data_IF_322671452343
#
_entry.id   IF_322671452343
#
_cell.length_a   1.000
_cell.length_b   1.000
_cell.length_c   1.000
_cell.angle_alpha   90.00
_cell.angle_beta   90.00
_cell.angle_gamma   90.00
#
_symmetry.space_group_name_H-M   'P 1'
#
loop_
_entity.id
_entity.type
_entity.pdbx_description
1 polymer ?
#
# COMPACT_ATOMS: atom_id res chain seq x y z
N UNK A 1 8.23 -3.06 -29.03
CA UNK A 1 6.69 -3.25 -29.25
C UNK A 1 6.02 -4.91 -29.24
N UNK A 2 6.41 -6.05 -29.32
CA UNK A 2 6.25 -7.25 -28.82
C UNK A 2 6.27 -7.88 -27.45
N UNK A 3 7.31 -7.42 -26.28
CA UNK A 3 7.11 -7.23 -25.18
C UNK A 3 6.04 -7.05 -23.94
N UNK A 4 5.50 -5.50 -25.28
CA UNK A 4 4.09 -4.79 -24.45
C UNK A 4 3.29 -5.84 -24.53
N UNK A 5 2.94 -6.07 -25.69
CA UNK A 5 1.51 -6.71 -26.35
C UNK A 5 1.89 -7.98 -25.50
N UNK A 6 2.96 -8.56 -25.54
CA UNK A 6 2.97 -10.25 -24.50
C UNK A 6 2.46 -9.79 -23.38
N UNK A 7 2.75 -8.85 -22.35
CA UNK A 7 2.74 -8.27 -21.19
C UNK A 7 1.11 -8.08 -21.09
N UNK A 8 0.42 -7.33 -21.87
CA UNK A 8 -1.04 -6.83 -21.79
C UNK A 8 -1.47 -8.21 -22.19
N UNK A 9 -1.09 -9.56 -22.83
CA UNK A 9 -1.98 -10.34 -23.26
C UNK A 9 -1.91 -11.01 -21.89
N UNK A 10 -0.49 -11.21 -21.47
CA UNK A 10 -0.30 -11.74 -20.08
C UNK A 10 -1.65 -11.15 -18.62
N UNK A 11 -1.94 -10.35 -18.83
CA UNK A 11 -2.62 -9.62 -17.86
C UNK A 11 -4.08 -9.78 -18.27
N UNK A 12 -4.53 -9.63 -19.66
CA UNK A 12 -5.75 -10.26 -19.77
C UNK A 12 -6.41 -11.66 -19.54
N UNK A 13 -4.94 -12.50 -19.99
CA UNK A 13 -5.72 -13.94 -19.60
C UNK A 13 -5.52 -14.08 -18.18
N UNK A 14 -5.25 -13.13 -17.03
CA UNK A 14 -5.48 -13.60 -15.61
C UNK A 14 -7.10 -12.95 -15.43
N UNK A 15 -7.66 -11.99 -16.40
CA UNK A 15 -8.54 -11.32 -15.68
C UNK A 15 -9.59 -12.15 -15.55
N UNK A 16 -9.51 -13.38 -16.81
CA UNK A 16 -10.75 -14.59 -16.33
C UNK A 16 -10.30 -15.69 -15.55
N UNK A 17 -9.48 -15.37 -14.46
CA UNK A 17 -8.97 -15.94 -13.56
C UNK A 17 -9.75 -15.90 -12.22
N UNK A 18 -10.03 -14.95 -11.97
CA UNK A 18 -11.24 -13.99 -11.24
C UNK A 18 -12.22 -13.76 -10.46
N UNK A 19 -12.72 -14.98 -9.94
CA UNK A 19 -14.02 -15.35 -9.84
C UNK A 19 -14.49 -14.31 -8.52
N UNK A 20 -15.96 -13.93 -8.61
CA UNK A 20 -16.43 -12.62 -7.73
C UNK A 20 -15.61 -13.15 -6.34
N UNK A 21 -15.17 -13.80 -5.62
CA UNK A 21 -14.21 -13.88 -4.33
C UNK A 21 -13.34 -12.94 -4.09
N UNK A 22 -12.34 -12.69 -4.70
CA UNK A 22 -11.26 -12.12 -4.64
C UNK A 22 -11.24 -10.27 -5.53
N UNK A 23 -11.95 -9.66 -4.63
CA UNK A 23 -12.27 -7.96 -5.19
C UNK A 23 -10.97 -7.74 -4.48
N UNK A 24 -10.03 -7.07 -5.68
CA UNK A 24 -8.70 -6.35 -5.73
C UNK A 24 -8.81 -4.70 -6.12
N UNK A 25 -9.48 -4.26 -5.19
CA UNK A 25 -9.78 -2.28 -5.67
C UNK A 25 -8.62 -1.53 -5.97
N UNK A 26 -7.38 -2.21 -5.67
CA UNK A 26 -6.15 -1.56 -5.42
C UNK A 26 -5.88 -1.99 -6.87
N UNK A 27 -5.95 -2.78 -7.58
CA UNK A 27 -5.45 -3.43 -8.96
C UNK A 27 -6.03 -1.99 -10.55
N UNK A 28 -7.62 -1.71 -9.58
CA UNK A 28 -8.44 -0.84 -10.56
C UNK A 28 -8.89 -0.01 -10.34
N UNK A 29 -7.92 1.21 -10.54
CA UNK A 29 -8.39 2.41 -10.68
C UNK A 29 -9.17 2.89 -11.35
N UNK A 30 -10.04 2.49 -11.07
CA UNK A 30 -11.17 3.01 -12.51
C UNK A 30 -11.52 4.38 -12.47
N UNK A 31 -11.72 4.86 -14.21
CA UNK A 31 -11.51 6.33 -14.64
C UNK A 31 -11.57 7.43 -14.00
N UNK A 32 -12.51 7.62 -12.62
CA UNK A 32 -12.39 8.27 -11.09
C UNK A 32 -11.75 8.68 -10.47
N UNK A 33 -10.92 7.18 -9.98
CA UNK A 33 -9.82 7.37 -9.31
C UNK A 33 -8.52 8.11 -10.02
N UNK A 34 -8.22 7.81 -11.28
CA UNK A 34 -7.49 8.15 -11.82
C UNK A 34 -7.06 9.70 -12.03
N UNK A 35 -8.73 10.42 -11.98
CA UNK A 35 -8.66 11.87 -12.47
C UNK A 35 -8.26 12.29 -10.97
N UNK A 36 -9.17 11.71 -10.06
CA UNK A 36 -8.70 12.17 -8.39
C UNK A 36 -7.45 11.85 -7.95
N UNK A 37 -6.66 11.14 -8.61
CA UNK A 37 -5.52 10.95 -8.08
C UNK A 37 -4.16 11.97 -8.67
N UNK A 38 -4.53 12.14 -10.29
CA UNK A 38 -3.77 13.27 -11.24
C UNK A 38 -4.17 14.45 -10.79
N UNK A 39 -5.26 15.28 -10.04
CA UNK A 39 -5.80 16.83 -9.28
C UNK A 39 -5.56 16.68 -8.28
N UNK A 40 -4.83 15.57 -7.21
CA UNK A 40 -4.44 15.67 -6.04
C UNK A 40 -3.41 16.74 -5.97
N UNK A 41 -3.88 17.71 -5.18
CA UNK A 41 -2.84 18.67 -4.42
C UNK A 41 -2.14 18.34 -2.85
N UNK A 42 -0.87 17.86 -3.07
CA UNK A 42 -0.44 17.17 -1.30
C UNK A 42 -0.68 18.48 -0.73
N UNK A 43 -1.12 18.46 0.95
CA UNK A 43 -1.25 19.11 2.21
C UNK A 43 -0.22 18.81 3.10
N UNK A 44 0.38 19.47 3.99
CA UNK A 44 1.00 19.52 4.96
C UNK A 44 0.45 18.96 6.05
N UNK A 45 0.30 17.32 6.23
CA UNK A 45 0.60 16.99 7.65
C UNK A 45 1.04 16.90 9.19
N UNK A 46 0.97 17.64 9.69
CA UNK A 46 1.61 18.36 10.84
C UNK A 46 1.66 17.12 12.06
N UNK A 47 0.66 16.00 11.90
CA UNK A 47 0.86 15.14 12.84
C UNK A 47 1.47 13.95 12.73
N UNK A 48 2.38 12.67 13.87
CA UNK A 48 2.72 11.58 13.55
C UNK A 48 1.61 10.69 12.29
N UNK A 49 2.51 9.55 11.71
CA UNK A 49 1.69 9.11 10.63
C UNK A 49 2.52 7.60 10.77
N UNK A 50 1.49 6.20 10.88
CA UNK A 50 2.28 5.32 10.82
C UNK A 50 1.67 4.79 9.15
N UNK A 51 3.19 4.25 8.91
CA UNK A 51 3.32 3.31 7.42
C UNK A 51 3.19 2.05 7.50
N UNK A 52 2.26 0.81 7.14
CA UNK A 52 2.56 -0.38 7.33
C UNK A 52 3.16 -0.72 5.81
N UNK A 53 4.28 -1.35 5.90
CA UNK A 53 4.96 -1.83 4.80
C UNK A 53 5.32 -3.18 4.31
N UNK A 54 4.71 -3.95 3.06
CA UNK A 54 5.17 -4.92 3.04
C UNK A 54 6.66 -5.21 2.99
N UNK A 55 7.10 -6.21 3.53
CA UNK A 55 8.87 -6.43 3.62
C UNK A 55 9.25 -7.11 1.76
N UNK A 56 8.35 -7.89 1.21
CA UNK A 56 8.25 -8.47 -0.12
C UNK A 56 8.24 -7.28 -1.23
N UNK A 57 9.31 -6.37 -1.79
CA UNK A 57 9.22 -5.19 -2.85
C UNK A 57 8.93 -5.89 -3.95
N UNK A 58 8.77 -7.07 -4.83
CA UNK A 58 8.53 -7.92 -5.63
C UNK A 58 8.75 -6.86 -6.91
N UNK A 59 9.20 -6.89 -7.79
CA UNK A 59 9.58 -5.74 -9.12
C UNK A 59 8.43 -5.84 -9.71
N UNK A 60 7.41 -4.84 -9.77
CA UNK A 60 6.32 -4.64 -10.79
C UNK A 60 6.16 -3.10 -10.73
N UNK A 61 5.88 -2.23 -9.52
CA UNK A 61 5.70 -1.23 -9.83
C UNK A 61 6.68 0.05 -9.39
N UNK A 62 7.15 0.13 -10.18
CA UNK A 62 8.15 1.64 -11.08
C UNK A 62 8.34 2.44 -9.67
N UNK A 63 8.93 2.76 -8.79
CA UNK A 63 9.29 4.03 -8.58
C UNK A 63 11.03 3.91 -8.49
N UNK A 64 11.93 4.98 -8.52
CA UNK A 64 13.00 4.60 -8.28
C UNK A 64 13.58 4.77 -6.49
N UNK A 65 12.38 4.91 -5.97
CA UNK A 65 12.36 5.34 -4.45
C UNK A 65 11.45 4.03 -4.25
N UNK A 66 12.05 3.90 -2.69
CA UNK A 66 11.00 3.01 -1.74
C UNK A 66 9.83 4.47 -1.50
N UNK A 67 8.47 3.41 -1.45
CA UNK A 67 7.54 4.03 -1.07
C UNK A 67 7.55 5.29 1.02
N UNK A 68 8.41 4.30 1.39
CA UNK A 68 8.86 5.13 2.37
C UNK A 68 9.45 6.39 2.50
N UNK A 69 10.65 6.35 1.58
CA UNK A 69 11.42 7.65 1.60
C UNK A 69 10.32 8.49 1.12
N UNK A 70 9.78 8.22 -0.09
CA UNK A 70 9.18 9.39 -0.65
C UNK A 70 7.70 10.25 1.02
N UNK A 71 7.75 9.37 1.39
CA UNK A 71 6.97 10.17 2.62
C UNK A 71 8.18 10.49 3.63
N UNK A 72 8.97 10.19 4.02
CA UNK A 72 10.68 10.17 4.78
C UNK A 72 10.34 12.01 4.36
N UNK A 73 10.30 12.13 2.66
CA UNK A 73 11.32 13.41 2.70
C UNK A 73 9.79 14.86 3.03
N UNK A 74 8.75 13.94 3.33
CA UNK A 74 7.52 14.78 3.62
C UNK A 74 7.20 14.84 4.74
N UNK A 75 7.38 13.89 6.05
CA UNK A 75 6.94 13.78 7.04
C UNK A 75 8.16 14.05 8.07
N UNK A 76 9.74 13.75 7.29
CA UNK A 76 10.60 13.26 8.38
C UNK A 76 10.33 12.57 9.61
N UNK A 77 10.92 13.39 10.88
CA UNK A 77 10.62 12.57 12.40
C UNK A 77 9.34 11.81 12.52
N UNK A 78 8.02 12.66 11.88
CA UNK A 78 6.72 12.21 11.85
C UNK A 78 6.40 10.98 11.81
N UNK A 79 7.15 10.40 10.56
CA UNK A 79 7.04 8.87 9.48
C UNK A 79 7.11 8.20 10.89
N UNK A 80 6.70 6.74 11.63
CA UNK A 80 6.90 5.42 12.02
C UNK A 80 6.60 4.54 11.05
N UNK A 81 7.36 3.73 10.38
CA UNK A 81 7.47 2.48 9.55
C UNK A 81 7.44 0.93 10.37
N UNK A 82 6.27 0.07 10.04
CA UNK A 82 6.74 -1.03 10.11
C UNK A 82 6.59 -1.99 9.40
N UNK A 83 7.44 -2.74 9.06
CA UNK A 83 6.99 -3.75 8.10
C UNK A 83 6.50 -5.24 7.87
N UNK A 84 5.74 -5.67 7.01
CA UNK A 84 4.73 -6.84 7.54
C UNK A 84 5.23 -7.53 6.20
N UNK A 85 5.35 -9.13 6.59
CA UNK A 85 5.98 -10.17 5.79
C UNK A 85 4.57 -10.36 4.65
N UNK A 86 5.28 -10.61 3.52
CA UNK A 86 4.50 -10.13 2.23
C UNK A 86 4.48 -9.20 1.11
N UNK A 87 3.68 -9.31 0.08
CA UNK A 87 4.20 -8.65 -0.97
C UNK A 87 2.71 -7.36 -0.78
N UNK A 88 2.84 -6.67 -1.18
CA UNK A 88 1.80 -5.51 -1.24
C UNK A 88 -0.01 -5.80 -1.58
N UNK A 89 -0.13 -6.47 -2.22
CA UNK A 89 -1.32 -7.19 -2.54
C UNK A 89 -2.02 -8.11 -1.30
N UNK A 90 -1.04 -8.57 -1.14
CA UNK A 90 -1.29 -9.83 -0.15
C UNK A 90 -1.00 -9.65 1.42
N UNK A 91 -1.23 -8.39 1.73
CA UNK A 91 -0.77 -7.24 3.22
C UNK A 91 -2.34 -7.76 3.83
N UNK A 92 -3.14 -7.62 3.28
CA UNK A 92 -4.87 -7.92 3.23
C UNK A 92 -5.67 -9.40 3.83
N UNK A 93 -4.03 -10.24 3.07
CA UNK A 93 -5.29 -11.92 3.40
C UNK A 93 -4.68 -12.64 3.94
N UNK A 94 -4.87 -13.56 4.58
CA UNK A 94 -3.85 -14.46 5.25
C UNK A 94 -2.52 -15.18 4.81
N UNK A 95 -1.96 -15.24 5.50
CA UNK A 95 -1.46 -14.85 6.38
C UNK A 95 -1.12 -13.50 7.35
N UNK A 96 -1.00 -13.08 5.77
CA UNK A 96 -0.32 -11.64 6.59
C UNK A 96 -1.41 -10.63 7.32
N UNK A 97 -2.79 -10.68 6.92
CA UNK A 97 -3.97 -9.61 7.71
C UNK A 97 -3.94 -9.98 8.93
N UNK A 98 -3.40 -11.09 9.72
CA UNK A 98 -3.35 -11.21 11.09
C UNK A 98 -2.25 -10.03 11.77
N UNK A 99 -1.00 -10.43 11.20
CA UNK A 99 0.41 -9.99 11.70
C UNK A 99 -0.19 -8.24 11.23
N UNK A 100 -0.74 -7.58 10.38
CA UNK A 100 -1.24 -6.38 9.83
C UNK A 100 -2.23 -6.04 11.04
N UNK A 101 -2.89 -6.78 11.23
CA UNK A 101 -3.85 -6.42 12.79
C UNK A 101 -3.68 -5.80 14.25
N UNK A 102 -2.43 -7.04 14.22
CA UNK A 102 -1.49 -6.81 15.60
C UNK A 102 -0.78 -5.94 15.74
N UNK A 103 -0.38 -5.08 14.72
CA UNK A 103 0.21 -4.32 14.48
C UNK A 103 -0.24 -2.79 14.89
N UNK A 104 -1.58 -2.81 13.97
CA UNK A 104 -2.30 -2.00 13.90
C UNK A 104 -2.96 -1.83 15.30
N UNK A 105 -3.36 -2.86 16.11
CA UNK A 105 -3.96 -2.88 17.29
C UNK A 105 -2.83 -2.13 18.30
N UNK A 106 -1.71 -2.49 18.59
CA UNK A 106 -0.16 -1.61 19.30
C UNK A 106 -0.11 -0.61 18.78
N UNK A 107 -0.60 0.05 17.49
CA UNK A 107 -0.30 1.59 17.14
C UNK A 107 -1.19 2.08 17.85
N UNK A 108 -2.48 1.82 17.86
CA UNK A 108 -3.81 2.14 18.66
C UNK A 108 -3.57 2.63 20.18
N UNK A 109 -3.41 1.35 20.42
CA UNK A 109 -3.08 1.36 21.97
C UNK A 109 -2.35 2.60 22.52
N UNK A 110 -1.24 2.36 22.33
CA UNK A 110 0.02 3.13 22.31
C UNK A 110 -0.72 4.41 21.93
N UNK A 111 -1.44 4.75 20.88
CA UNK A 111 -1.56 6.39 20.83
C UNK A 111 -2.72 6.85 21.55
N UNK A 112 -3.43 5.96 22.10
CA UNK A 112 -4.73 6.00 23.29
C UNK A 112 -4.72 6.31 24.55
N UNK A 113 -3.42 5.20 24.81
CA UNK A 113 -2.86 4.61 26.28
C UNK A 113 -2.09 6.04 27.04
N UNK A 114 -1.26 7.04 25.86
CA UNK A 114 -0.31 8.09 25.86
C UNK A 114 -0.83 9.10 26.83
N UNK A 115 -2.43 9.43 27.60
CA UNK A 115 -2.92 10.36 27.98
C UNK A 115 -3.27 10.35 29.36
N UNK A 116 -2.35 10.01 30.13
CA UNK A 116 -2.51 9.41 31.94
C UNK A 116 -1.01 9.60 32.29
N UNK A 117 -0.18 10.57 32.02
CA UNK A 117 0.91 10.83 32.82
C UNK A 117 -0.01 12.63 33.27
#
# INVERSE_FOLDING_TARGET
MELVKNKIDYLQTKKDRYTDIDFKPHIYALGPDLACRKGYQLKTYNNRVTLFQASDRGSMFFSFASPEQAWKELLGDKLEVHQVTGAHHELCAEPHVKILAEKIIACMDKAMGGGTE
#
